data_IF_392476325039
#
_entry.id   IF_392476325039
#
_cell.length_a   1.000
_cell.length_b   1.000
_cell.length_c   1.000
_cell.angle_alpha   90.00
_cell.angle_beta   90.00
_cell.angle_gamma   90.00
#
_symmetry.space_group_name_H-M   'P 1'
#
loop_
_entity.id
_entity.type
_entity.pdbx_description
1 polymer ?
#
# COMPACT_ATOMS: atom_id res chain seq x y z
N UNK A 1 -7.83 6.82 -9.85
CA UNK A 1 -7.96 4.97 -8.85
C UNK A 1 -9.23 4.95 -8.44
N UNK A 2 -10.12 4.22 -8.86
CA UNK A 2 -11.33 4.65 -7.99
C UNK A 2 -12.02 2.72 -8.04
N UNK A 3 -11.36 1.74 -7.79
CA UNK A 3 -11.01 0.48 -6.57
C UNK A 3 -10.04 0.29 -6.22
N UNK A 4 -9.95 -1.20 -5.03
CA UNK A 4 -8.88 -1.49 -4.39
C UNK A 4 -7.87 -1.79 -5.37
N UNK A 5 -8.24 -3.16 -6.08
CA UNK A 5 -7.70 -3.42 -7.12
C UNK A 5 -6.70 -2.61 -8.30
N UNK A 6 -7.18 -1.21 -8.14
CA UNK A 6 -6.23 -0.50 -8.72
C UNK A 6 -4.80 -0.38 -8.07
N UNK A 7 -5.44 0.08 -6.55
CA UNK A 7 -4.12 1.01 -5.77
C UNK A 7 -3.13 -0.48 -6.01
N UNK A 8 -3.96 -1.53 -5.51
CA UNK A 8 -3.00 -2.71 -5.40
C UNK A 8 -1.95 -3.47 -6.83
N UNK A 9 -2.63 -3.13 -7.87
CA UNK A 9 -1.93 -2.97 -9.54
C UNK A 9 -0.72 -2.04 -9.07
N UNK A 10 -1.23 -0.55 -8.45
CA UNK A 10 -0.20 0.53 -8.46
C UNK A 10 1.24 0.58 -7.52
N UNK A 11 0.75 -0.19 -6.33
CA UNK A 11 1.82 -0.24 -5.41
C UNK A 11 2.53 -1.79 -6.00
N UNK A 12 1.58 -2.69 -6.58
CA UNK A 12 2.81 -3.68 -7.48
C UNK A 12 3.83 -3.10 -8.01
N UNK A 13 3.51 -2.17 -8.90
CA UNK A 13 4.78 -1.45 -9.76
C UNK A 13 5.53 -0.60 -9.21
N UNK A 14 5.11 -0.04 -8.08
CA UNK A 14 6.06 0.70 -7.34
C UNK A 14 6.88 0.14 -6.47
N UNK A 15 6.55 -1.45 -6.05
CA UNK A 15 7.53 -1.46 -5.19
C UNK A 15 7.89 -3.23 -5.79
N UNK A 16 7.40 -2.99 -6.65
CA UNK A 16 8.31 -4.18 -7.36
C UNK A 16 7.91 -5.43 -7.24
N UNK A 17 6.91 -5.64 -6.92
CA UNK A 17 5.91 -7.05 -6.45
C UNK A 17 5.67 -8.45 -7.26
N UNK A 18 6.24 -9.53 -7.01
CA UNK A 18 6.12 -10.51 -7.42
C UNK A 18 4.81 -10.89 -8.44
N UNK A 19 4.67 -11.62 -10.08
CA UNK A 19 3.68 -11.63 -10.25
C UNK A 19 2.26 -12.20 -9.53
N UNK A 20 2.38 -13.27 -8.56
CA UNK A 20 1.44 -14.07 -7.73
C UNK A 20 0.92 -13.15 -7.16
N UNK A 21 1.20 -11.79 -6.72
CA UNK A 21 0.85 -10.38 -5.94
C UNK A 21 -0.86 -10.93 -6.30
N UNK A 22 -1.43 -11.08 -4.61
CA UNK A 22 -3.02 -11.35 -4.38
C UNK A 22 -3.60 -10.33 -4.71
N UNK A 23 -3.25 -9.15 -4.50
CA UNK A 23 -4.05 -7.59 -4.38
C UNK A 23 -4.63 -7.89 -3.32
N UNK A 24 -4.30 -8.38 -2.00
CA UNK A 24 -5.05 -8.41 -0.93
C UNK A 24 -4.15 -7.80 0.22
N UNK A 25 -4.44 -7.34 1.62
CA UNK A 25 -4.02 -6.49 2.22
C UNK A 25 -2.90 -7.64 3.27
N UNK A 26 -3.03 -8.76 3.43
CA UNK A 26 -2.22 -10.03 3.76
C UNK A 26 -1.05 -10.08 2.86
N UNK A 27 -1.33 -10.32 1.32
CA UNK A 27 -0.68 -10.41 0.76
C UNK A 27 0.34 -9.28 0.47
N UNK A 28 0.03 -8.09 0.45
CA UNK A 28 0.68 -6.60 0.80
C UNK A 28 1.67 -7.01 1.71
N UNK A 29 1.34 -7.03 3.28
CA UNK A 29 2.18 -7.39 4.20
C UNK A 29 3.29 -8.19 4.33
N UNK A 30 3.03 -9.50 3.31
CA UNK A 30 3.83 -10.62 3.36
C UNK A 30 4.67 -10.15 2.49
N UNK A 31 4.70 -9.47 1.16
CA UNK A 31 5.47 -8.62 0.53
C UNK A 31 6.48 -7.57 1.27
N UNK A 32 5.81 -6.61 2.18
CA UNK A 32 6.18 -5.34 2.62
C UNK A 32 7.06 -5.43 3.64
N UNK A 33 7.42 -6.86 4.59
CA UNK A 33 8.17 -7.44 5.54
C UNK A 33 8.98 -8.70 4.78
N UNK A 34 9.00 -9.31 3.71
CA UNK A 34 9.43 -10.39 3.30
C UNK A 34 9.96 -10.31 2.00
N UNK A 35 9.61 -9.44 1.33
CA UNK A 35 10.26 -8.85 0.03
C UNK A 35 10.83 -7.51 -0.07
N UNK A 36 9.69 -6.34 0.01
CA UNK A 36 10.84 -5.17 -0.01
C UNK A 36 11.90 -4.88 0.91
N UNK A 37 13.05 -4.38 0.70
CA UNK A 37 13.94 -4.33 1.69
C UNK A 37 13.56 -2.32 2.74
N UNK A 38 12.94 -2.64 3.64
CA UNK A 38 12.90 -1.99 4.59
C UNK A 38 14.15 -1.39 5.22
N UNK A 39 13.99 0.25 5.95
CA UNK A 39 13.06 1.29 5.99
C UNK A 39 12.42 2.00 4.45
N UNK A 40 11.24 2.06 4.10
CA UNK A 40 10.84 2.31 2.94
C UNK A 40 9.64 3.41 2.83
N UNK A 41 9.73 4.13 2.28
CA UNK A 41 8.33 5.60 2.23
C UNK A 41 7.97 5.44 0.86
N UNK A 42 6.74 5.36 1.25
CA UNK A 42 5.44 5.16 -0.06
C UNK A 42 4.87 6.45 -0.16
N UNK A 43 5.46 7.70 -1.39
CA UNK A 43 4.86 8.86 -1.24
C UNK A 43 3.33 8.41 -2.25
N UNK A 44 2.52 8.93 -1.70
CA UNK A 44 0.90 8.75 -2.79
C UNK A 44 0.37 10.31 -3.13
N UNK A 45 1.18 10.71 -4.03
CA UNK A 45 0.71 11.68 -5.02
C UNK A 45 -1.06 11.64 -5.37
N UNK A 46 -1.65 12.68 -5.19
CA UNK A 46 -3.21 12.58 -5.62
C UNK A 46 -4.20 11.95 -4.65
N UNK A 47 -3.91 11.49 -3.81
CA UNK A 47 -4.41 10.78 -2.22
C UNK A 47 -5.96 11.42 -2.60
N UNK A 48 -6.13 12.68 -2.51
CA UNK A 48 -7.23 13.68 -2.88
C UNK A 48 -8.38 12.67 -3.68
N UNK A 49 -7.97 12.59 -4.66
CA UNK A 49 -8.80 11.35 -6.24
C UNK A 49 -8.92 10.08 -5.37
N UNK A 50 -8.18 9.43 -4.80
CA UNK A 50 -8.40 8.30 -4.51
C UNK A 50 -9.46 8.19 -3.20
N UNK A 51 -9.22 9.14 -2.43
CA UNK A 51 -10.01 9.53 -0.93
C UNK A 51 -11.76 9.68 -1.67
N UNK A 52 -11.82 9.99 -2.75
CA UNK A 52 -13.16 10.53 -3.02
C UNK A 52 -13.83 8.98 -3.57
N UNK A 53 -13.26 7.55 -3.95
CA UNK A 53 -13.75 6.51 -4.26
C UNK A 53 -13.25 5.19 -3.42
N UNK A 54 -12.25 5.34 -2.50
CA UNK A 54 -11.45 4.31 -1.28
C UNK A 54 -10.98 4.86 -0.55
N UNK A 55 -11.61 5.78 0.57
CA UNK A 55 -11.20 6.28 1.45
C UNK A 55 -10.44 5.38 2.63
N UNK A 56 -12.20 4.69 2.99
CA UNK A 56 -12.20 3.36 3.96
C UNK A 56 -11.14 2.47 3.41
N UNK A 57 -11.13 1.67 2.44
CA UNK A 57 -10.04 0.62 2.03
C UNK A 57 -8.32 1.51 2.48
N UNK A 58 -7.88 2.84 1.80
CA UNK A 58 -7.27 3.25 2.05
C UNK A 58 -6.47 3.58 3.64
N UNK A 59 -7.46 4.30 4.23
CA UNK A 59 -7.08 4.26 5.78
C UNK A 59 -6.70 2.87 6.32
N UNK A 60 -7.76 2.25 5.84
CA UNK A 60 -7.42 0.90 7.05
C UNK A 60 -6.15 0.37 6.20
N UNK A 61 -5.66 0.24 4.55
CA UNK A 61 -4.27 0.00 4.44
C UNK A 61 -2.89 0.41 5.21
N UNK A 62 -3.14 2.05 5.48
CA UNK A 62 -2.15 2.81 6.71
C UNK A 62 -2.61 2.48 7.53
N UNK A 63 -3.52 2.01 8.65
CA UNK A 63 -3.58 1.61 9.85
C UNK A 63 -3.17 0.27 9.98
N UNK A 64 -3.07 -0.25 9.17
CA UNK A 64 -2.53 -1.83 9.13
C UNK A 64 -1.09 -2.07 8.93
N UNK A 65 -0.45 -1.38 7.67
CA UNK A 65 0.90 -1.18 7.60
C UNK A 65 1.58 -0.62 9.01
N UNK A 66 1.20 0.77 9.26
CA UNK A 66 1.59 1.15 10.30
C UNK A 66 1.68 0.35 11.26
N UNK A 67 0.82 0.03 12.56
CA UNK A 67 0.85 -0.63 13.24
C UNK A 67 1.55 -2.01 12.93
N UNK A 68 1.74 -2.74 12.30
CA UNK A 68 2.18 -3.78 12.22
C UNK A 68 3.93 -3.29 11.73
N UNK A 69 4.12 -2.55 11.09
CA UNK A 69 5.13 -2.37 10.60
C UNK A 69 6.31 -1.71 11.51
N UNK A 70 5.86 -0.88 12.86
CA UNK A 70 6.68 -0.70 13.74
C UNK A 70 7.11 0.84 13.61
N UNK A 71 6.89 1.35 12.28
CA UNK A 71 7.80 2.72 11.69
C UNK A 71 8.42 2.38 10.71
N UNK A 72 8.79 1.27 10.39
CA UNK A 72 9.70 0.70 9.13
C UNK A 72 9.10 1.19 7.71
N UNK A 73 8.10 1.47 7.67
CA UNK A 73 7.09 1.86 6.58
C UNK A 73 6.59 2.81 7.33
N UNK A 74 6.25 3.71 6.01
CA UNK A 74 5.65 5.16 6.07
C UNK A 74 5.11 6.00 4.77
N UNK A 75 3.68 5.43 4.79
CA UNK A 75 2.82 6.24 3.98
C UNK A 75 2.61 7.66 4.12
N UNK A 76 3.02 8.39 2.90
CA UNK A 76 3.25 9.92 3.00
C UNK A 76 2.52 10.32 1.83
N UNK A 77 0.84 10.59 2.23
CA UNK A 77 -0.27 11.30 1.39
C UNK A 77 -0.49 12.53 0.73
N UNK A 78 0.06 13.07 -0.40
CA UNK A 78 0.14 14.42 -0.92
C UNK A 78 -1.41 14.93 -1.84
#
# INVERSE_FOLDING_TARGET
MSNQKELHLELKKVLDLPTYYGKNLDVLWDCLTGWVSLPITLEWRNFNQCKKNIREYADKVIETTEKELDGNFKLVVF
#
